data_IF_930731781698
#
_entry.id   IF_930731781698
#
_cell.length_a   1.000
_cell.length_b   1.000
_cell.length_c   1.000
_cell.angle_alpha   90.00
_cell.angle_beta   90.00
_cell.angle_gamma   90.00
#
_symmetry.space_group_name_H-M   'P 1'
#
loop_
_entity.id
_entity.type
_entity.pdbx_description
1 polymer ?
#
# COMPACT_ATOMS: atom_id res chain seq x y z
N UNK A 1 30.03 1.80 2.32
CA UNK A 1 29.89 3.10 2.71
C UNK A 1 29.31 4.30 1.63
N UNK A 2 29.61 4.40 0.68
CA UNK A 2 29.03 5.54 -0.25
C UNK A 2 27.15 4.33 -0.93
N UNK A 3 27.53 3.37 -1.01
CA UNK A 3 26.43 2.91 -1.47
C UNK A 3 24.99 3.17 -0.47
N UNK A 4 25.61 2.29 0.83
CA UNK A 4 24.21 2.68 1.31
C UNK A 4 23.67 4.33 1.53
N UNK A 5 24.18 5.22 1.34
CA UNK A 5 24.14 6.59 1.30
C UNK A 5 23.28 7.18 -0.13
N UNK A 6 23.63 6.54 -0.78
CA UNK A 6 22.90 6.48 -2.01
C UNK A 6 21.49 6.19 -1.75
N UNK A 7 21.00 4.18 -1.36
CA UNK A 7 20.32 4.04 -1.04
C UNK A 7 18.97 4.84 0.18
N UNK A 8 19.65 5.53 1.43
CA UNK A 8 19.05 6.58 1.98
C UNK A 8 18.84 7.68 1.16
N UNK A 9 19.53 8.06 1.28
CA UNK A 9 18.97 9.03 0.09
C UNK A 9 17.86 8.74 -1.16
N UNK A 10 18.11 7.83 -1.73
CA UNK A 10 16.92 7.23 -2.43
C UNK A 10 15.59 7.34 -1.49
N UNK A 11 15.64 6.55 -0.62
CA UNK A 11 14.64 6.23 0.09
C UNK A 11 13.64 7.60 0.98
N UNK A 12 14.38 8.52 1.46
CA UNK A 12 14.42 9.87 1.47
C UNK A 12 13.73 10.50 0.73
N UNK A 13 14.34 10.67 -0.63
CA UNK A 13 13.75 11.31 -1.94
C UNK A 13 12.44 10.60 -2.15
N UNK A 14 12.04 9.44 -1.66
CA UNK A 14 10.77 8.50 -2.30
C UNK A 14 9.73 9.03 -1.18
N UNK A 15 10.13 9.16 -0.03
CA UNK A 15 9.16 9.66 0.94
C UNK A 15 8.64 11.23 0.85
N UNK A 16 10.00 12.24 0.14
CA UNK A 16 9.78 13.54 -0.21
C UNK A 16 8.46 13.79 -1.10
N UNK A 17 9.12 12.39 -2.28
CA UNK A 17 7.65 12.78 -3.62
C UNK A 17 6.29 12.63 -2.91
N UNK A 18 6.04 11.67 -1.95
CA UNK A 18 4.78 10.98 -1.83
C UNK A 18 3.78 12.47 -1.01
N UNK A 19 4.74 13.34 -0.78
CA UNK A 19 3.99 14.78 -0.29
C UNK A 19 3.16 15.37 -1.13
N UNK A 20 4.07 15.30 -2.77
CA UNK A 20 3.81 16.28 -3.93
C UNK A 20 2.27 14.95 -4.58
N UNK A 21 2.73 13.35 -4.06
CA UNK A 21 1.86 12.60 -4.87
C UNK A 21 0.16 12.92 -4.07
N UNK A 22 0.51 12.88 -2.83
CA UNK A 22 -0.70 12.76 -1.86
C UNK A 22 -0.34 13.45 -0.89
N UNK A 23 -0.64 14.96 -0.76
CA UNK A 23 -0.53 15.88 0.06
C UNK A 23 -0.86 15.66 1.43
N UNK A 24 -2.20 15.70 1.19
CA UNK A 24 -3.31 15.12 2.66
C UNK A 24 -3.18 13.56 3.53
N UNK A 25 -2.45 13.33 2.80
CA UNK A 25 -2.15 11.61 3.57
C UNK A 25 -0.73 11.12 3.06
N UNK A 26 0.21 12.27 3.57
CA UNK A 26 2.12 12.20 2.75
C UNK A 26 2.42 10.62 3.57
N UNK A 27 3.79 10.28 3.10
CA UNK A 27 4.45 8.99 3.27
C UNK A 27 4.06 7.59 3.06
N UNK A 28 5.16 6.99 2.83
CA UNK A 28 5.10 5.48 2.23
C UNK A 28 5.22 4.46 3.32
N UNK A 29 4.27 3.39 3.33
CA UNK A 29 4.66 2.15 4.19
C UNK A 29 6.26 1.31 3.75
N UNK A 30 6.31 0.47 4.73
CA UNK A 30 7.89 -0.40 4.17
C UNK A 30 7.61 -1.07 2.89
N UNK A 31 6.45 -1.68 2.78
CA UNK A 31 6.15 -3.03 1.70
C UNK A 31 6.26 -1.40 0.21
N UNK A 32 5.90 -0.52 0.68
CA UNK A 32 5.52 0.55 -0.57
C UNK A 32 7.41 1.21 -0.70
N UNK A 33 7.87 1.24 -0.08
CA UNK A 33 9.60 1.79 0.04
C UNK A 33 9.98 0.63 -0.38
N UNK A 34 9.95 -0.84 -0.30
CA UNK A 34 10.70 -1.66 -0.84
C UNK A 34 10.08 -1.86 -2.11
N UNK A 35 9.18 -2.01 -2.77
CA UNK A 35 8.44 -1.88 -3.87
C UNK A 35 9.19 -1.02 -4.77
N UNK A 36 9.55 0.43 -4.25
CA UNK A 36 10.09 1.15 -4.94
C UNK A 36 11.62 1.50 -5.41
N UNK A 37 11.93 0.71 -4.37
CA UNK A 37 13.47 0.36 -3.75
C UNK A 37 14.06 -0.76 -4.97
N UNK A 38 13.02 -1.54 -4.71
CA UNK A 38 13.23 -2.86 -6.40
C UNK A 38 12.77 -2.23 -7.72
N UNK A 39 11.86 -1.28 -8.01
CA UNK A 39 11.97 -0.67 -9.17
C UNK A 39 12.98 0.06 -9.21
N UNK A 40 13.33 0.77 -8.08
CA UNK A 40 14.83 1.74 -8.42
C UNK A 40 16.06 0.94 -8.84
N UNK A 41 16.04 -0.41 -8.87
CA UNK A 41 17.71 -0.94 -9.26
C UNK A 41 17.74 -1.73 -8.06
N UNK A 42 17.21 -1.62 -6.80
CA UNK A 42 17.92 -2.52 -5.19
C UNK A 42 17.35 -3.33 -5.02
N UNK A 43 18.55 -4.19 -4.24
CA UNK A 43 18.11 -5.25 -4.09
C UNK A 43 17.65 -5.27 -2.06
N UNK A 44 16.57 -6.22 -1.75
CA UNK A 44 15.94 -6.23 -0.62
C UNK A 44 17.06 -5.72 0.48
N UNK A 45 17.96 -6.70 0.53
CA UNK A 45 19.51 -6.16 1.80
C UNK A 45 19.63 -5.36 1.65
N UNK A 46 20.06 -4.18 0.72
CA UNK A 46 20.09 -2.77 0.66
C UNK A 46 19.26 -2.27 1.15
N UNK A 47 18.05 -2.15 0.78
CA UNK A 47 17.26 -1.31 1.15
C UNK A 47 17.00 -2.07 2.89
N UNK A 48 17.10 -2.73 3.48
CA UNK A 48 16.88 -3.39 4.94
C UNK A 48 17.77 -2.71 5.57
N UNK A 49 19.45 -2.91 5.22
CA UNK A 49 20.18 -2.30 5.89
C UNK A 49 19.82 -0.34 5.68
N UNK A 50 19.43 -0.20 4.96
CA UNK A 50 19.48 1.75 5.10
C UNK A 50 18.14 1.90 5.86
N UNK A 51 17.32 1.22 5.79
CA UNK A 51 16.09 1.17 6.75
C UNK A 51 16.77 0.64 8.08
N UNK A 52 17.22 0.04 8.50
CA UNK A 52 17.98 0.26 9.95
C UNK A 52 18.53 1.06 9.98
N UNK A 53 19.50 1.41 9.22
CA UNK A 53 20.62 2.24 10.03
C UNK A 53 19.93 3.67 9.69
N UNK A 54 18.83 4.31 9.13
CA UNK A 54 18.03 5.19 9.61
C UNK A 54 17.50 5.51 10.63
N UNK A 55 17.41 4.70 11.33
CA UNK A 55 16.45 4.45 13.08
C UNK A 55 14.83 4.01 12.69
N UNK A 56 14.41 3.86 11.32
CA UNK A 56 13.01 3.86 10.56
C UNK A 56 12.32 2.12 11.27
N UNK A 57 13.21 1.45 11.95
CA UNK A 57 12.74 0.08 12.26
C UNK A 57 11.69 0.38 13.64
N UNK A 58 11.99 1.83 14.62
CA UNK A 58 11.39 1.62 15.46
C UNK A 58 9.69 2.16 15.00
N UNK A 59 10.01 2.83 13.90
CA UNK A 59 8.98 3.87 13.61
C UNK A 59 7.68 2.77 12.40
N UNK A 60 8.19 1.73 11.86
CA UNK A 60 7.88 0.85 11.07
C UNK A 60 7.01 -0.52 11.40
N UNK A 61 7.29 -0.72 12.50
CA UNK A 61 6.24 -1.71 13.26
C UNK A 61 4.52 -2.11 12.49
N UNK A 62 4.99 -2.18 11.18
CA UNK A 62 3.02 -2.09 10.93
C UNK A 62 3.01 -1.37 9.55
N UNK A 63 1.48 -1.39 9.33
CA UNK A 63 0.81 -0.41 8.15
C UNK A 63 1.14 1.01 8.14
N UNK A 64 2.50 1.58 8.93
CA UNK A 64 2.25 2.77 9.26
C UNK A 64 2.58 3.53 8.33
N UNK A 65 2.42 4.97 7.45
CA UNK A 65 2.90 6.25 6.59
C UNK A 65 4.20 6.33 7.23
N UNK A 66 5.33 6.12 6.92
CA UNK A 66 6.73 6.94 7.11
C UNK A 66 6.41 8.11 6.23
N UNK A 67 7.00 9.52 7.30
CA UNK A 67 7.07 10.57 6.48
C UNK A 67 8.39 11.12 5.77
N UNK A 68 9.00 12.24 5.73
CA UNK A 68 9.99 12.88 5.18
C UNK A 68 10.82 13.04 6.28
N UNK A 69 12.12 12.89 6.13
CA UNK A 69 13.36 12.96 6.68
C UNK A 69 13.82 14.23 7.85
N UNK A 70 14.17 14.58 9.01
CA UNK A 70 14.56 15.82 9.25
C UNK A 70 15.32 16.83 8.60
N UNK A 71 16.70 16.24 7.30
CA UNK A 71 17.38 16.75 6.64
C UNK A 71 16.12 17.55 5.72
N UNK A 72 15.38 16.95 4.71
CA UNK A 72 14.38 18.02 4.02
C UNK A 72 13.25 18.72 4.92
N UNK A 73 12.68 18.49 6.17
CA UNK A 73 11.97 19.51 7.29
C UNK A 73 13.01 20.77 6.97
N UNK A 74 14.36 20.59 7.19
CA UNK A 74 15.08 21.84 7.26
C UNK A 74 15.23 22.56 5.83
N UNK A 75 15.57 21.62 4.75
CA UNK A 75 15.12 22.55 3.49
C UNK A 75 14.23 23.01 2.91
N UNK A 76 13.20 22.51 3.72
CA UNK A 76 11.78 23.15 3.21
C UNK A 76 11.36 24.14 3.97
N UNK A 77 11.59 24.50 5.59
CA UNK A 77 11.84 25.57 6.25
C UNK A 77 12.67 26.76 6.00
N UNK A 78 13.99 26.39 5.11
CA UNK A 78 14.25 27.66 4.95
C UNK A 78 14.03 27.91 3.00
N UNK A 79 13.34 27.54 2.91
CA UNK A 79 13.14 27.52 0.93
C UNK A 79 14.08 27.78 0.00
N UNK A 80 15.08 26.61 0.43
CA UNK A 80 15.93 26.37 -0.53
C UNK A 80 15.58 25.77 -1.82
N UNK A 81 16.24 26.65 -2.84
CA UNK A 81 15.85 26.28 -4.19
C UNK A 81 16.47 25.05 -4.78
N UNK A 82 15.70 24.03 -5.47
CA UNK A 82 15.75 22.66 -5.67
C UNK A 82 15.70 22.31 -7.45
N UNK A 83 16.23 21.47 -7.84
CA UNK A 83 16.54 21.29 -9.24
C UNK A 83 15.95 19.70 -9.49
N UNK A 84 15.57 19.15 -9.48
CA UNK A 84 13.57 19.81 -10.40
C UNK A 84 13.03 20.60 -9.19
N UNK A 85 12.25 21.78 -9.39
CA UNK A 85 11.49 21.98 -8.32
C UNK A 85 9.63 21.56 -8.44
N UNK A 86 9.50 21.24 -7.33
CA UNK A 86 8.04 20.87 -6.86
C UNK A 86 7.44 21.52 -6.12
N UNK A 87 7.52 22.25 -5.60
CA UNK A 87 6.95 23.20 -4.79
C UNK A 87 6.63 24.37 -5.81
N UNK A 88 5.01 24.43 -5.52
CA UNK A 88 4.07 25.75 -6.19
C UNK A 88 4.71 26.95 -5.59
N UNK A 89 5.42 27.69 -6.12
CA UNK A 89 5.93 29.10 -4.70
C UNK A 89 4.85 29.82 -4.45
N UNK A 90 3.91 30.00 -6.30
CA UNK A 90 2.59 30.78 -5.88
C UNK A 90 1.52 30.55 -4.46
N UNK A 91 1.23 29.01 -4.53
CA UNK A 91 1.27 28.45 -3.84
C UNK A 91 0.96 28.64 -2.12
N UNK A 92 2.41 28.80 -1.88
CA UNK A 92 3.00 29.20 -0.72
C UNK A 92 2.67 30.72 -0.55
N UNK A 93 3.02 31.57 -1.45
CA UNK A 93 2.86 32.90 -1.35
C UNK A 93 1.20 33.16 -1.44
N UNK A 94 0.54 32.57 -1.80
CA UNK A 94 -1.16 32.17 -1.51
C UNK A 94 -1.62 32.34 0.03
N UNK A 95 -0.98 31.15 0.74
CA UNK A 95 -1.31 30.68 2.04
C UNK A 95 -0.68 31.88 2.95
N UNK A 96 0.46 32.52 2.71
CA UNK A 96 1.05 33.78 3.49
C UNK A 96 0.17 35.33 3.38
N UNK A 97 0.01 35.32 2.27
CA UNK A 97 -0.75 36.48 1.81
C UNK A 97 -2.31 36.34 2.63
N UNK A 98 -3.26 35.09 2.48
CA UNK A 98 -4.61 35.38 3.11
C UNK A 98 -4.57 34.87 4.30
N UNK A 99 -3.19 34.21 5.10
CA UNK A 99 -3.20 34.63 6.49
C UNK A 99 -2.83 35.38 6.93
N UNK A 100 -1.92 36.64 6.34
CA UNK A 100 -1.60 38.11 6.61
C UNK A 100 -2.64 38.52 6.29
N UNK A 101 -3.53 38.92 5.98
CA UNK A 101 -4.61 39.79 5.83
C UNK A 101 -5.76 39.14 6.58
N UNK A 102 -5.60 37.67 7.34
CA UNK A 102 -6.83 37.39 8.53
C UNK A 102 -5.97 38.21 9.47
N UNK A 103 -4.87 37.97 9.90
CA UNK A 103 -3.98 38.48 10.91
C UNK A 103 -4.13 39.99 11.24
N UNK A 104 -4.13 41.30 10.28
CA UNK A 104 -4.58 42.15 9.95
C UNK A 104 -6.00 42.25 10.63
N UNK A 105 -6.62 41.56 9.84
CA UNK A 105 -8.22 42.01 9.90
C UNK A 105 -8.75 41.50 12.15
N UNK A 106 -8.21 40.30 12.05
CA UNK A 106 -8.38 39.78 13.40
C UNK A 106 -7.54 39.53 14.47
N UNK A 107 -5.81 39.93 14.36
CA UNK A 107 -5.38 39.85 15.21
C UNK A 107 -4.66 38.44 14.85
N UNK A 108 -3.40 38.17 15.07
CA UNK A 108 -2.49 37.01 14.83
C UNK A 108 -3.19 35.71 15.69
N UNK A 109 -3.46 35.75 16.90
CA UNK A 109 -4.16 34.74 17.92
C UNK A 109 -5.42 34.61 16.91
N UNK A 110 -6.07 34.95 16.33
CA UNK A 110 -6.96 34.78 15.87
C UNK A 110 -7.38 34.58 13.93
N UNK A 111 -6.22 34.31 13.73
CA UNK A 111 -6.14 34.35 12.23
C UNK A 111 -5.85 32.86 11.88
N UNK A 112 -7.02 32.25 11.64
CA UNK A 112 -7.66 30.58 11.82
C UNK A 112 -8.56 30.30 10.17
N UNK A 113 -8.10 29.76 9.67
CA UNK A 113 -9.05 28.86 8.83
C UNK A 113 -9.16 27.53 8.18
N UNK A 114 -10.25 27.36 7.76
CA UNK A 114 -10.88 25.75 7.84
C UNK A 114 -9.51 25.70 6.08
N UNK A 115 -8.96 24.32 6.57
CA UNK A 115 -8.13 23.84 5.29
C UNK A 115 -8.90 23.79 3.63
N UNK A 116 -10.28 23.05 4.02
CA UNK A 116 -11.00 22.88 3.07
C UNK A 116 -11.05 24.69 2.40
N UNK A 117 -11.02 25.07 2.94
CA UNK A 117 -11.85 26.65 2.52
C UNK A 117 -10.51 27.43 1.85
N UNK A 118 -9.52 27.23 2.97
CA UNK A 118 -8.21 27.45 1.98
C UNK A 118 -8.07 27.52 0.43
N UNK A 119 -8.21 25.70 0.14
CA UNK A 119 -8.23 25.46 -1.05
C UNK A 119 -8.88 25.36 -1.59
N UNK A 120 -10.21 25.72 -1.41
CA UNK A 120 -11.01 26.40 -2.78
C UNK A 120 -11.06 27.58 -2.98
N UNK A 121 -10.62 28.82 -2.32
CA UNK A 121 -9.94 30.07 -2.48
C UNK A 121 -8.75 29.76 -3.31
N UNK A 122 -7.69 29.09 -3.20
CA UNK A 122 -6.56 28.72 -3.98
C UNK A 122 -7.27 28.88 -5.62
N UNK A 123 -7.50 27.55 -5.41
CA UNK A 123 -8.45 26.84 -6.64
C UNK A 123 -9.16 27.31 -7.53
N UNK A 124 -10.15 28.75 -7.12
CA UNK A 124 -10.75 29.92 -7.01
C UNK A 124 -10.03 30.87 -8.08
N UNK A 125 -8.44 31.35 -7.74
CA UNK A 125 -7.95 32.15 -8.35
C UNK A 125 -6.54 31.61 -9.01
N UNK A 126 -7.15 30.69 -9.48
CA UNK A 126 -6.09 29.33 -10.58
C UNK A 126 -4.83 28.49 -9.71
N UNK A 127 -4.63 28.58 -8.84
CA UNK A 127 -3.69 27.47 -8.20
C UNK A 127 -4.09 26.18 -8.40
N UNK A 128 -3.54 25.38 -8.47
CA UNK A 128 -3.62 23.89 -8.60
C UNK A 128 -4.02 23.62 -7.19
N UNK A 129 -4.98 22.56 -7.52
CA UNK A 129 -5.64 21.51 -6.14
C UNK A 129 -4.58 21.06 -5.19
N UNK A 130 -3.96 20.44 -6.03
CA UNK A 130 -2.74 19.64 -5.57
C UNK A 130 -1.20 20.16 -5.59
N UNK A 131 -1.40 21.38 -5.41
CA UNK A 131 -0.01 22.65 -5.38
C UNK A 131 -0.44 23.01 -4.25
N UNK A 132 -1.24 23.92 -3.92
CA UNK A 132 -1.96 24.32 -2.66
C UNK A 132 -1.73 23.64 -1.34
N UNK A 133 -2.34 22.13 -1.81
CA UNK A 133 -2.20 21.23 -0.96
C UNK A 133 -0.84 20.89 -0.44
N UNK A 134 0.20 20.45 -1.18
CA UNK A 134 1.02 20.30 -0.93
C UNK A 134 2.21 21.59 -0.32
N UNK A 135 1.51 22.79 -0.63
CA UNK A 135 1.90 23.97 0.38
C UNK A 135 2.12 23.65 2.03
N UNK A 136 0.37 23.50 1.93
CA UNK A 136 -0.01 23.33 3.13
C UNK A 136 0.66 22.20 4.36
N UNK A 137 0.68 20.89 3.37
CA UNK A 137 1.26 20.11 4.02
C UNK A 137 2.87 20.07 4.42
N UNK A 138 3.74 20.66 3.60
CA UNK A 138 5.22 21.06 3.74
C UNK A 138 4.75 22.41 4.57
N UNK A 139 4.18 23.32 5.06
CA UNK A 139 4.23 24.32 5.94
C UNK A 139 3.84 23.44 7.57
N UNK A 140 3.07 22.22 7.38
CA UNK A 140 2.91 22.14 8.35
C UNK A 140 4.27 21.02 9.05
N UNK A 141 4.52 20.23 8.14
CA UNK A 141 5.92 19.12 8.47
C UNK A 141 6.88 20.35 8.73
N UNK A 142 7.39 21.57 8.07
CA UNK A 142 8.41 23.05 8.17
C UNK A 142 7.77 23.00 9.75
N UNK A 143 7.34 23.05 10.43
CA UNK A 143 6.68 23.84 11.72
C UNK A 143 6.00 24.79 11.55
N UNK A 144 5.86 25.66 10.52
CA UNK A 144 5.91 26.84 10.16
C UNK A 144 4.04 27.31 10.32
N UNK A 145 3.17 25.99 10.33
CA UNK A 145 1.94 25.99 10.73
C UNK A 145 1.48 24.88 11.65
N UNK A 146 0.20 24.96 12.29
CA UNK A 146 -0.56 23.47 12.89
C UNK A 146 -1.81 23.37 12.11
N UNK A 147 -2.27 22.43 11.92
CA UNK A 147 -3.33 22.21 11.98
C UNK A 147 -3.93 21.29 13.01
N UNK A 148 -5.35 21.87 13.07
CA UNK A 148 -5.80 20.80 14.39
C UNK A 148 -7.48 20.97 13.97
N UNK A 149 -8.39 19.60 13.52
CA UNK A 149 -9.41 19.57 13.96
C UNK A 149 -9.90 19.84 12.11
N UNK A 150 -8.73 20.07 11.00
CA UNK A 150 -9.11 20.49 9.84
C UNK A 150 -8.91 22.29 9.55
N UNK A 151 -8.40 22.53 10.90
CA UNK A 151 -8.50 24.19 11.04
C UNK A 151 -6.70 24.14 11.41
N UNK A 152 -6.29 25.16 10.31
CA UNK A 152 -5.00 26.03 9.77
C UNK A 152 -5.03 27.23 10.58
N UNK A 153 -3.80 27.33 11.19
CA UNK A 153 -3.06 29.12 11.71
C UNK A 153 -1.60 28.83 11.64
N UNK A 154 -0.91 29.71 11.74
CA UNK A 154 0.29 29.79 11.91
C UNK A 154 0.60 29.35 13.25
N UNK A 155 1.71 28.44 13.65
CA UNK A 155 2.28 27.74 14.54
C UNK A 155 2.91 29.37 15.55
N UNK A 156 3.53 29.75 15.26
CA UNK A 156 3.96 31.01 16.31
C UNK A 156 3.84 32.31 15.16
N UNK A 157 3.45 33.56 15.58
CA UNK A 157 2.98 34.83 15.00
C UNK A 157 4.54 34.97 13.86
N UNK A 158 5.53 34.92 14.58
CA UNK A 158 6.40 35.47 13.40
C UNK A 158 6.30 34.65 12.51
N UNK A 159 6.13 33.40 12.25
CA UNK A 159 5.85 32.53 11.18
C UNK A 159 5.03 33.76 10.18
N UNK A 160 4.09 34.41 10.33
CA UNK A 160 3.32 34.92 9.00
C UNK A 160 3.51 36.30 8.57
N UNK A 161 4.35 36.64 9.48
CA UNK A 161 5.25 38.25 9.04
C UNK A 161 6.77 38.50 8.39
N UNK A 162 7.01 37.24 7.96
CA UNK A 162 8.35 36.75 7.50
C UNK A 162 8.44 37.45 5.74
N UNK A 163 9.47 37.69 5.01
CA UNK A 163 8.91 37.50 3.60
C UNK A 163 8.66 36.91 2.66
N UNK A 164 7.64 36.58 1.15
CA UNK A 164 6.99 35.73 1.23
C UNK A 164 8.08 34.64 0.63
N UNK A 165 7.43 33.36 0.85
CA UNK A 165 8.26 32.20 0.11
C UNK A 165 9.17 32.26 -1.29
N UNK A 166 8.62 32.90 -2.69
CA UNK A 166 9.26 33.27 -3.37
C UNK A 166 10.61 34.64 -3.14
N UNK A 167 10.16 34.92 -2.57
CA UNK A 167 11.09 36.39 -2.39
C UNK A 167 12.43 36.06 -1.53
N UNK A 168 12.14 34.95 -0.63
CA UNK A 168 13.14 34.03 0.18
C UNK A 168 13.78 33.17 -0.64
N UNK A 169 13.40 32.30 -1.83
CA UNK A 169 13.80 31.24 -2.32
C UNK A 169 14.69 32.55 -3.94
N UNK A 170 14.07 33.56 -4.13
CA UNK A 170 14.84 34.14 -5.07
C UNK A 170 16.35 34.89 -4.41
N UNK A 171 16.50 35.00 -2.49
CA UNK A 171 17.31 35.66 -2.22
C UNK A 171 18.72 34.59 -2.62
N UNK A 172 18.03 33.68 -2.88
CA UNK A 172 19.06 32.42 -2.50
C UNK A 172 19.62 32.00 -3.81
N UNK A 173 20.90 31.69 -4.17
CA UNK A 173 22.02 31.79 -5.08
C UNK A 173 22.28 30.67 -5.56
N UNK A 174 22.40 29.35 -5.48
CA UNK A 174 22.30 28.22 -5.59
C UNK A 174 20.95 27.23 -4.96
N UNK A 175 21.00 26.30 -6.64
CA UNK A 175 19.82 25.74 -6.13
C UNK A 175 20.64 24.10 -5.92
N UNK A 176 20.01 23.17 -5.40
CA UNK A 176 20.51 22.15 -4.87
C UNK A 176 19.77 21.01 -5.39
N UNK A 177 20.64 20.22 -6.20
CA UNK A 177 20.34 19.17 -7.33
C UNK A 177 19.63 17.71 -6.87
N UNK A 178 18.30 17.51 -6.87
CA UNK A 178 18.01 16.96 -6.94
C UNK A 178 17.37 15.50 -7.66
N UNK A 179 17.90 15.02 -8.32
CA UNK A 179 18.29 14.76 -9.79
C UNK A 179 17.28 13.30 -9.62
N UNK A 180 17.51 12.21 -7.92
CA UNK A 180 16.65 11.05 -8.28
C UNK A 180 15.35 10.96 -8.13
N UNK A 181 14.33 12.35 -7.23
CA UNK A 181 12.85 13.13 -7.51
C UNK A 181 12.99 12.62 -8.76
N UNK A 182 13.39 13.16 -9.77
CA UNK A 182 13.09 13.36 -11.83
C UNK A 182 12.51 11.58 -12.07
N UNK A 183 13.30 10.61 -11.26
CA UNK A 183 12.94 9.33 -11.47
C UNK A 183 12.12 8.61 -10.40
N UNK A 184 12.04 9.01 -9.00
CA UNK A 184 10.99 8.81 -8.43
C UNK A 184 9.81 9.55 -8.28
N UNK A 185 9.49 10.56 -8.87
CA UNK A 185 7.80 10.83 -8.93
C UNK A 185 6.88 9.83 -9.55
N UNK A 186 6.96 8.87 -10.56
CA UNK A 186 6.50 8.41 -11.61
C UNK A 186 6.06 7.15 -10.85
N UNK A 187 7.30 6.46 -10.01
CA UNK A 187 7.16 5.35 -9.75
C UNK A 187 6.37 5.45 -8.24
N UNK A 188 6.86 6.48 -7.44
CA UNK A 188 5.65 6.94 -5.98
C UNK A 188 4.47 7.31 -6.79
N UNK A 189 4.21 7.86 -7.40
CA UNK A 189 2.61 8.32 -8.04
C UNK A 189 2.00 7.03 -8.39
N UNK A 190 2.61 5.97 -9.51
CA UNK A 190 1.97 4.72 -9.39
C UNK A 190 1.93 3.85 -8.40
N UNK A 191 2.94 3.94 -7.07
CA UNK A 191 2.62 2.92 -5.65
C UNK A 191 1.03 3.37 -4.80
N UNK A 192 1.72 5.38 -5.11
CA UNK A 192 0.55 5.72 -4.06
C UNK A 192 -1.27 6.05 -4.84
N UNK A 193 -1.30 5.86 -6.26
CA UNK A 193 -2.44 5.66 -6.66
C UNK A 193 -3.18 4.13 -6.53
N UNK A 194 -2.48 3.23 -6.22
CA UNK A 194 -2.93 2.47 -5.96
C UNK A 194 -3.62 1.82 -4.60
N UNK A 195 -3.36 2.89 -3.84
CA UNK A 195 -4.41 3.17 -2.36
C UNK A 195 -5.81 3.43 -2.56
N UNK A 196 -5.64 4.32 -3.54
CA UNK A 196 -7.38 4.71 -3.95
C UNK A 196 -7.85 3.97 -5.19
N UNK A 197 -7.55 3.15 -6.11
CA UNK A 197 -8.15 2.84 -7.06
C UNK A 197 -8.58 1.61 -6.98
N UNK A 198 -8.48 0.56 -5.81
CA UNK A 198 -8.79 -0.31 -5.59
C UNK A 198 -7.83 -1.51 -5.85
N UNK A 199 -6.48 -1.17 -6.41
CA UNK A 199 -5.93 -2.27 -6.96
C UNK A 199 -5.23 -2.61 -5.57
N UNK A 200 -4.34 -3.58 -5.62
CA UNK A 200 -3.79 -4.77 -4.94
C UNK A 200 -2.51 -4.02 -4.33
N UNK A 201 -2.62 -4.17 -2.76
CA UNK A 201 -1.85 -4.03 -1.62
C UNK A 201 -0.43 -4.62 -1.95
N UNK A 202 -0.57 -5.67 -2.19
CA UNK A 202 0.73 -6.76 -2.85
C UNK A 202 0.67 -6.81 -4.36
N UNK A 203 1.58 -6.18 -4.87
CA UNK A 203 1.53 -6.40 -6.48
C UNK A 203 1.65 -7.54 -7.10
N UNK A 204 2.45 -8.22 -6.21
CA UNK A 204 2.29 -9.94 -6.65
C UNK A 204 1.90 -10.73 -4.76
N UNK A 205 0.71 -10.99 -4.97
CA UNK A 205 -0.12 -11.56 -3.40
C UNK A 205 0.57 -12.81 -3.49
N UNK A 206 0.83 -13.47 -4.24
CA UNK A 206 1.77 -14.81 -4.36
C UNK A 206 3.01 -15.02 -3.06
N UNK A 207 3.82 -14.07 -4.16
CA UNK A 207 5.67 -14.12 -3.75
C UNK A 207 5.20 -13.61 -2.39
N UNK A 208 4.58 -12.29 -1.71
CA UNK A 208 4.32 -12.23 -0.13
C UNK A 208 3.18 -13.27 0.35
N UNK A 209 2.88 -13.64 0.30
CA UNK A 209 2.07 -14.58 0.78
C UNK A 209 3.30 -16.17 1.12
N UNK A 210 4.30 -16.09 0.07
CA UNK A 210 5.34 -17.66 0.70
C UNK A 210 6.22 -16.93 1.71
N UNK A 211 6.47 -15.50 1.29
CA UNK A 211 7.01 -15.01 2.56
C UNK A 211 6.52 -15.25 4.07
N UNK A 212 5.18 -15.36 3.65
CA UNK A 212 4.40 -15.21 5.45
C UNK A 212 4.43 -16.67 5.96
N UNK A 213 4.93 -17.89 4.97
CA UNK A 213 4.74 -19.18 5.46
C UNK A 213 5.69 -19.13 6.70
N UNK A 214 6.63 -18.91 6.72
CA UNK A 214 7.48 -18.64 8.29
C UNK A 214 6.96 -18.37 9.06
N UNK A 215 6.79 -17.33 9.00
CA UNK A 215 5.12 -16.95 10.27
C UNK A 215 4.55 -17.90 11.14
N UNK A 216 3.97 -18.42 9.85
CA UNK A 216 2.37 -19.14 10.43
C UNK A 216 3.12 -20.64 10.12
N UNK A 217 4.27 -20.57 10.80
CA UNK A 217 5.22 -21.90 11.14
C UNK A 217 4.98 -23.18 9.99
N UNK A 218 4.73 -22.43 8.66
CA UNK A 218 5.18 -23.45 7.48
C UNK A 218 6.32 -23.19 6.98
N UNK A 219 7.31 -23.08 7.22
CA UNK A 219 8.73 -23.01 6.57
C UNK A 219 9.08 -23.77 5.25
N UNK A 220 8.86 -25.05 5.74
CA UNK A 220 8.86 -26.53 4.64
C UNK A 220 7.91 -25.99 3.74
N UNK A 221 6.91 -25.67 3.38
CA UNK A 221 5.63 -25.70 2.41
C UNK A 221 6.47 -24.26 1.08
N UNK A 222 7.29 -23.58 1.62
CA UNK A 222 7.78 -22.41 1.07
C UNK A 222 7.93 -22.89 -0.64
N UNK A 223 8.91 -23.92 -0.78
CA UNK A 223 9.24 -24.60 -1.91
C UNK A 223 8.21 -25.01 -2.85
N UNK A 224 7.04 -26.09 -1.92
CA UNK A 224 6.03 -26.23 -2.55
C UNK A 224 5.23 -24.96 -3.00
N UNK A 225 4.97 -23.87 -2.61
CA UNK A 225 4.15 -22.82 -3.15
C UNK A 225 5.06 -22.47 -4.26
N UNK A 226 6.04 -21.61 -3.67
CA UNK A 226 6.77 -20.84 -4.73
C UNK A 226 6.77 -22.27 -6.43
N UNK A 227 6.73 -23.75 -6.13
CA UNK A 227 6.61 -24.38 -7.60
C UNK A 227 5.16 -24.61 -7.74
N UNK A 228 3.88 -24.41 -7.06
CA UNK A 228 2.54 -24.15 -7.62
C UNK A 228 2.30 -22.89 -8.27
N UNK A 229 3.49 -21.74 -7.83
CA UNK A 229 3.03 -20.32 -8.56
C UNK A 229 4.22 -20.30 -9.24
N UNK A 230 4.92 -20.76 -9.59
CA UNK A 230 5.97 -20.77 -10.85
C UNK A 230 4.82 -21.24 -11.90
N UNK A 231 4.31 -22.81 -11.89
CA UNK A 231 3.30 -23.69 -12.81
C UNK A 231 2.38 -22.72 -13.22
N UNK A 232 1.99 -22.46 -12.43
CA UNK A 232 0.38 -21.17 -12.73
C UNK A 232 0.48 -19.97 -13.66
N UNK A 233 1.88 -19.47 -13.14
CA UNK A 233 2.58 -18.01 -13.99
C UNK A 233 3.01 -18.39 -15.56
N UNK A 234 3.38 -20.03 -15.52
CA UNK A 234 4.20 -20.39 -16.75
C UNK A 234 2.79 -21.03 -17.88
N UNK A 235 1.64 -21.69 -17.02
CA UNK A 235 0.45 -21.84 -18.17
C UNK A 235 0.32 -21.20 -18.63
N UNK A 236 0.04 -21.24 -20.01
CA UNK A 236 -1.45 -20.52 -21.25
C UNK A 236 -2.64 -20.77 -20.86
N UNK A 237 -3.53 -20.13 -21.05
CA UNK A 237 -4.52 -20.16 -20.55
C UNK A 237 -5.43 -20.16 -21.38
N UNK A 238 -5.05 -20.60 -22.63
CA UNK A 238 -5.92 -20.80 -23.97
C UNK A 238 -5.51 -22.34 -23.98
N UNK A 239 -3.93 -22.51 -24.24
CA UNK A 239 -3.61 -24.18 -24.34
C UNK A 239 -3.98 -25.18 -23.26
N UNK A 240 -3.79 -24.54 -21.99
CA UNK A 240 -4.01 -25.20 -20.33
C UNK A 240 -4.75 -24.72 -19.75
N UNK A 241 -6.17 -24.50 -20.04
CA UNK A 241 -7.23 -24.31 -18.82
C UNK A 241 -7.62 -25.11 -18.18
N UNK A 242 -7.32 -26.45 -18.06
CA UNK A 242 -7.54 -27.46 -16.89
C UNK A 242 -6.49 -27.16 -15.95
N UNK A 243 -5.38 -27.24 -16.49
CA UNK A 243 -3.88 -27.21 -15.23
C UNK A 243 -3.84 -26.02 -14.54
N UNK A 244 -4.39 -24.91 -15.28
CA UNK A 244 -4.69 -23.32 -14.84
C UNK A 244 -5.97 -23.76 -13.95
N UNK A 245 -6.86 -23.93 -13.70
CA UNK A 245 -7.65 -23.99 -12.56
C UNK A 245 -7.66 -24.83 -11.50
N UNK A 246 -6.82 -25.93 -11.82
CA UNK A 246 -6.14 -26.88 -11.06
C UNK A 246 -5.07 -26.37 -9.69
N UNK A 247 -4.62 -25.23 -10.28
CA UNK A 247 -2.97 -25.09 -10.00
C UNK A 247 -3.55 -23.64 -8.78
N UNK A 248 -4.98 -22.70 -9.35
CA UNK A 248 -5.62 -21.82 -9.11
C UNK A 248 -6.47 -22.49 -7.88
N UNK A 249 -6.89 -23.63 -7.75
CA UNK A 249 -7.50 -23.86 -6.74
C UNK A 249 -6.59 -24.45 -5.76
N UNK A 250 -5.37 -24.51 -6.13
CA UNK A 250 -4.66 -25.53 -4.98
C UNK A 250 -3.93 -24.69 -4.08
N UNK A 251 -3.52 -23.12 -5.15
CA UNK A 251 -2.89 -22.11 -3.90
C UNK A 251 -4.64 -21.43 -2.80
N UNK A 252 -5.57 -21.66 -3.72
CA UNK A 252 -6.56 -21.35 -2.67
C UNK A 252 -6.70 -21.81 -1.29
N UNK A 253 -6.75 -23.34 -1.74
CA UNK A 253 -6.93 -24.14 -0.64
C UNK A 253 -5.61 -24.38 0.29
N UNK A 254 -4.38 -24.19 -0.19
CA UNK A 254 -3.21 -23.90 0.35
C UNK A 254 -3.37 -22.95 1.28
N UNK A 255 -3.94 -21.51 0.75
CA UNK A 255 -3.64 -20.13 1.37
C UNK A 255 -4.74 -20.26 2.62
N UNK A 256 -5.97 -20.69 2.15
CA UNK A 256 -6.79 -20.97 3.33
C UNK A 256 -6.42 -22.01 4.56
N UNK A 257 -5.77 -22.92 4.08
CA UNK A 257 -5.42 -23.87 4.85
C UNK A 257 -3.87 -23.53 5.95
N UNK A 258 -2.98 -22.91 5.45
CA UNK A 258 -2.02 -22.34 6.28
C UNK A 258 -2.53 -21.46 7.23
N UNK A 259 -3.82 -20.67 7.46
CA UNK A 259 -4.12 -19.68 8.05
C UNK A 259 -5.23 -19.87 9.35
N UNK A 260 -5.39 -21.54 9.18
CA UNK A 260 -6.75 -21.98 10.14
C UNK A 260 -6.06 -22.44 11.10
N UNK A 261 -4.58 -22.52 11.51
CA UNK A 261 -4.03 -22.64 12.91
C UNK A 261 -4.14 -21.68 13.52
N UNK A 262 -3.56 -20.57 12.89
CA UNK A 262 -3.86 -19.08 13.35
C UNK A 262 -4.78 -18.45 13.85
N UNK A 263 -5.98 -18.61 12.77
CA UNK A 263 -7.19 -18.06 12.85
C UNK A 263 -8.01 -18.54 14.29
N UNK A 264 -7.65 -19.74 14.29
CA UNK A 264 -7.99 -20.88 15.75
C UNK A 264 -7.54 -20.15 16.60
N UNK A 265 -5.88 -20.18 17.36
CA UNK A 265 -5.31 -19.88 18.13
C UNK A 265 -5.72 -18.09 18.75
N UNK A 266 -6.18 -17.25 17.53
CA UNK A 266 -6.63 -16.01 18.20
C UNK A 266 -8.08 -15.60 18.34
N UNK A 267 -8.62 -16.77 18.21
CA UNK A 267 -10.06 -16.97 18.35
C UNK A 267 -10.92 -15.93 17.77
N UNK A 268 -10.68 -15.27 16.48
CA UNK A 268 -10.83 -14.47 15.88
C UNK A 268 -12.43 -14.79 14.65
N UNK A 269 -13.00 -15.64 14.76
CA UNK A 269 -14.18 -15.99 14.37
C UNK A 269 -14.14 -16.92 12.78
N UNK A 270 -13.24 -16.98 12.04
CA UNK A 270 -13.03 -17.66 11.09
C UNK A 270 -12.35 -19.11 11.65
N UNK A 271 -12.80 -20.21 10.94
CA UNK A 271 -12.39 -22.08 11.13
C UNK A 271 -12.80 -21.83 12.71
N UNK A 272 -13.57 -21.37 13.47
CA UNK A 272 -14.38 -21.79 14.81
C UNK A 272 -15.30 -22.88 14.56
N UNK A 273 -15.76 -23.95 13.79
CA UNK A 273 -16.13 -25.16 14.01
C UNK A 273 -15.31 -26.18 14.39
N UNK A 274 -15.59 -27.09 14.65
CA UNK A 274 -15.11 -28.61 14.97
C UNK A 274 -14.23 -29.03 13.81
N UNK A 275 -15.08 -29.09 12.52
CA UNK A 275 -14.46 -29.39 11.23
C UNK A 275 -12.91 -29.51 10.83
N UNK A 276 -12.20 -28.75 11.36
CA UNK A 276 -10.88 -28.25 11.80
C UNK A 276 -9.77 -28.12 12.85
N UNK A 277 -10.96 -29.32 13.37
CA UNK A 277 -9.93 -30.03 14.37
C UNK A 277 -8.75 -31.06 14.27
N UNK A 278 -9.81 -31.67 12.93
CA UNK A 278 -8.98 -32.71 12.45
C UNK A 278 -7.89 -32.63 11.40
N UNK A 279 -7.68 -33.69 11.13
CA UNK A 279 -5.89 -33.54 10.00
C UNK A 279 -6.53 -33.05 9.24
N UNK A 280 -5.77 -32.16 8.31
CA UNK A 280 -5.46 -30.83 7.46
C UNK A 280 -5.76 -31.62 6.11
N UNK A 281 -5.59 -32.65 6.23
CA UNK A 281 -5.94 -33.81 4.45
C UNK A 281 -7.73 -34.21 5.12
N UNK A 282 -7.91 -33.79 5.82
CA UNK A 282 -9.91 -34.46 5.94
C UNK A 282 -10.68 -32.78 5.60
N UNK A 283 -10.15 -32.05 5.67
CA UNK A 283 -10.46 -30.32 5.34
C UNK A 283 -11.31 -30.43 3.93
N UNK A 284 -12.28 -29.89 3.42
CA UNK A 284 -12.67 -29.59 2.38
C UNK A 284 -12.29 -28.49 1.71
N UNK A 285 -11.96 -28.13 0.81
CA UNK A 285 -12.08 -26.52 0.11
C UNK A 285 -13.41 -25.80 0.46
N UNK A 286 -14.23 -26.34 0.13
CA UNK A 286 -16.09 -25.91 0.13
C UNK A 286 -16.09 -25.51 1.90
N UNK A 287 -15.64 -26.02 2.60
CA UNK A 287 -15.63 -25.45 3.94
C UNK A 287 -14.82 -24.38 4.58
N UNK A 288 -13.52 -25.06 3.98
CA UNK A 288 -12.27 -23.70 3.91
C UNK A 288 -12.76 -22.12 3.92
N UNK A 289 -13.42 -22.21 2.34
CA UNK A 289 -13.93 -21.20 1.83
C UNK A 289 -15.18 -20.40 2.50
N UNK A 290 -16.30 -21.55 3.12
CA UNK A 290 -17.34 -21.17 3.90
C UNK A 290 -16.86 -20.56 5.49
N UNK A 291 -16.20 -21.31 5.30
CA UNK A 291 -15.41 -20.32 6.87
C UNK A 291 -14.84 -19.57 7.30
N UNK A 292 -13.75 -19.23 6.12
CA UNK A 292 -13.02 -17.96 5.91
C UNK A 292 -13.85 -16.99 5.53
N UNK A 293 -15.14 -16.72 4.83
CA UNK A 293 -16.53 -15.69 4.96
C UNK A 293 -16.94 -15.68 6.23
N UNK A 294 -16.97 -16.33 6.93
CA UNK A 294 -17.36 -16.46 8.04
C UNK A 294 -17.16 -15.42 9.66
N UNK A 295 -17.10 -15.02 10.83
CA UNK A 295 -16.15 -14.44 11.58
C UNK A 295 -17.10 -12.88 11.85
N UNK A 296 -18.03 -12.50 10.47
CA UNK A 296 -18.26 -10.89 10.71
C UNK A 296 -17.29 -10.07 10.21
N UNK A 297 -16.72 -9.16 11.05
CA UNK A 297 -15.90 -7.84 11.24
C UNK A 297 -13.95 -8.67 11.18
N UNK A 298 -14.36 -9.87 11.59
CA UNK A 298 -12.82 -10.38 11.22
C UNK A 298 -13.05 -11.52 10.03
N UNK A 299 -14.06 -11.49 9.08
CA UNK A 299 -13.98 -12.03 7.73
C UNK A 299 -12.72 -12.04 7.30
N UNK A 300 -12.03 -13.16 6.90
CA UNK A 300 -11.14 -13.36 5.85
C UNK A 300 -11.34 -12.72 4.28
N UNK A 301 -12.62 -13.45 3.49
CA UNK A 301 -12.97 -12.90 2.37
C UNK A 301 -14.55 -12.84 2.13
N UNK A 302 -14.78 -11.50 1.45
CA UNK A 302 -15.96 -10.80 1.95
C UNK A 302 -17.15 -11.84 0.76
N UNK A 303 -18.13 -11.60 1.19
CA UNK A 303 -19.21 -12.10 0.23
C UNK A 303 -18.91 -12.73 -1.42
N UNK A 304 -18.07 -11.63 -2.12
CA UNK A 304 -18.04 -11.20 -3.51
C UNK A 304 -16.85 -12.69 -4.07
N UNK A 305 -15.81 -12.18 -3.01
CA UNK A 305 -14.62 -13.26 -3.31
C UNK A 305 -15.13 -14.89 -2.97
N UNK A 306 -15.36 -14.79 -1.74
CA UNK A 306 -16.43 -15.96 -1.55
C UNK A 306 -17.03 -16.78 -3.00
N UNK A 307 -18.07 -16.18 -3.36
CA UNK A 307 -18.69 -16.65 -4.54
C UNK A 307 -18.09 -17.11 -5.98
N UNK A 308 -16.78 -15.93 -5.72
CA UNK A 308 -16.06 -16.47 -6.64
C UNK A 308 -15.23 -17.58 -6.73
N UNK A 309 -14.76 -17.83 -5.50
CA UNK A 309 -13.96 -18.89 -4.83
C UNK A 309 -14.83 -20.25 -5.22
N UNK A 310 -15.96 -20.11 -4.78
CA UNK A 310 -16.68 -21.46 -4.94
C UNK A 310 -17.03 -21.87 -6.15
N UNK A 311 -17.35 -20.42 -7.30
CA UNK A 311 -17.87 -20.90 -8.69
C UNK A 311 -16.06 -21.66 -8.80
N UNK A 312 -14.83 -21.60 -8.50
CA UNK A 312 -13.63 -22.30 -9.39
C UNK A 312 -13.60 -23.39 -8.72
N UNK A 313 -13.80 -23.59 -7.55
CA UNK A 313 -14.12 -24.81 -6.78
C UNK A 313 -15.11 -25.70 -7.40
N UNK A 314 -16.50 -25.12 -8.19
CA UNK A 314 -17.02 -26.19 -8.94
C UNK A 314 -16.81 -26.45 -10.03
N UNK A 315 -15.76 -25.53 -10.41
CA UNK A 315 -15.19 -25.84 -11.79
C UNK A 315 -14.05 -26.95 -12.11
N UNK A 316 -12.80 -26.72 -11.16
CA UNK A 316 -12.64 -27.62 -10.39
C UNK A 316 -12.77 -29.11 -10.54
N UNK A 317 -14.09 -29.23 -9.55
CA UNK A 317 -15.03 -30.25 -9.66
C UNK A 317 -14.70 -31.06 -10.43
N UNK A 318 -14.96 -30.32 -12.24
CA UNK A 318 -15.52 -30.85 -13.08
C UNK A 318 -14.25 -31.74 -14.36
N UNK A 319 -12.84 -32.20 -13.34
CA UNK A 319 -11.83 -32.76 -13.56
C UNK A 319 -11.89 -33.93 -13.09
N UNK A 320 -13.10 -34.35 -11.98
CA UNK A 320 -13.46 -35.90 -11.28
C UNK A 320 -14.48 -36.60 -12.35
N UNK A 321 -13.84 -37.90 -12.62
CA UNK A 321 -14.39 -38.59 -13.75
C UNK A 321 -15.50 -39.20 -13.00
N UNK A 322 -15.85 -39.58 -11.92
CA UNK A 322 -17.09 -40.06 -10.97
C UNK A 322 -18.03 -38.71 -10.81
N UNK A 323 -17.34 -37.71 -10.21
CA UNK A 323 -18.62 -36.72 -10.64
C UNK A 323 -19.20 -36.11 -11.72
N UNK A 324 -18.40 -35.76 -13.02
CA UNK A 324 -18.69 -36.29 -14.60
C UNK A 324 -19.87 -36.96 -14.55
N UNK A 325 -19.44 -38.47 -14.48
CA UNK A 325 -20.49 -39.28 -14.48
C UNK A 325 -22.01 -39.10 -14.08
N UNK A 326 -21.95 -38.28 -12.62
CA UNK A 326 -22.89 -37.99 -11.99
C UNK A 326 -24.03 -36.86 -13.07
N UNK A 327 -23.12 -35.45 -12.43
CA UNK A 327 -23.70 -34.15 -12.79
C UNK A 327 -23.98 -34.16 -14.36
N UNK A 328 -23.34 -34.66 -15.22
CA UNK A 328 -23.28 -34.68 -17.23
C UNK A 328 -23.15 -36.11 -17.48
N UNK A 329 -24.00 -36.88 -17.40
CA UNK A 329 -23.87 -38.10 -18.20
C UNK A 329 -24.19 -38.10 -19.04
N UNK A 330 -24.06 -37.34 -20.05
CA UNK A 330 -24.26 -36.94 -21.60
C UNK A 330 -22.93 -36.42 -22.49
N UNK A 331 -21.82 -36.16 -21.25
CA UNK A 331 -20.91 -35.76 -22.39
C UNK A 331 -20.40 -34.12 -20.99
N UNK A 332 -19.21 -33.84 -20.61
CA UNK A 332 -19.24 -32.28 -20.20
C UNK A 332 -18.94 -31.50 -20.89
N UNK A 333 -19.18 -30.16 -20.78
CA UNK A 333 -18.87 -29.27 -21.19
C UNK A 333 -17.07 -28.92 -21.20
N UNK A 334 -16.81 -28.30 -22.59
CA UNK A 334 -15.16 -27.65 -22.68
C UNK A 334 -14.96 -26.75 -21.29
N UNK A 335 -13.90 -26.75 -20.89
CA UNK A 335 -13.38 -25.67 -20.38
C UNK A 335 -12.97 -24.55 -20.75
N UNK A 336 -13.56 -23.34 -20.98
CA UNK A 336 -13.07 -22.13 -21.66
C UNK A 336 -11.80 -21.55 -21.63
N UNK A 337 -11.39 -20.87 -21.77
CA UNK A 337 -10.06 -19.94 -21.50
C UNK A 337 -10.49 -18.85 -20.33
N UNK A 338 -11.62 -18.51 -20.64
CA UNK A 338 -12.26 -17.52 -19.47
C UNK A 338 -12.47 -17.54 -18.53
N UNK A 339 -12.93 -19.12 -18.25
CA UNK A 339 -13.13 -19.64 -16.58
C UNK A 339 -11.39 -19.43 -16.56
N UNK A 340 -10.75 -20.09 -17.27
CA UNK A 340 -9.09 -20.30 -16.75
C UNK A 340 -8.73 -18.82 -16.09
N UNK A 341 -8.89 -17.96 -16.69
CA UNK A 341 -8.16 -16.31 -17.00
C UNK A 341 -9.18 -15.54 -15.47
N UNK A 342 -10.27 -16.62 -15.04
CA UNK A 342 -10.92 -16.28 -13.94
C UNK A 342 -10.35 -16.73 -12.95
N UNK A 343 -10.11 -18.22 -12.83
CA UNK A 343 -9.51 -18.96 -11.92
C UNK A 343 -8.07 -17.86 -11.47
N UNK A 344 -6.92 -17.66 -12.40
CA UNK A 344 -5.92 -16.85 -11.85
C UNK A 344 -6.13 -15.50 -11.39
N UNK A 345 -7.62 -14.99 -11.75
CA UNK A 345 -7.53 -13.80 -11.14
C UNK A 345 -7.93 -13.95 -9.73
N UNK A 346 -9.09 -15.12 -9.35
CA UNK A 346 -9.55 -15.36 -8.20
C UNK A 346 -8.92 -16.44 -7.30
N UNK A 347 -7.85 -16.86 -7.56
CA UNK A 347 -6.68 -17.26 -6.56
C UNK A 347 -5.89 -16.12 -6.01
N UNK A 348 -5.53 -15.23 -6.87
CA UNK A 348 -4.60 -14.18 -6.59
C UNK A 348 -5.61 -13.18 -5.95
N UNK A 349 -6.84 -13.41 -5.91
CA UNK A 349 -7.58 -12.12 -5.11
C UNK A 349 -8.05 -12.87 -3.50
N UNK A 350 -7.74 -14.05 -3.48
CA UNK A 350 -8.10 -14.98 -2.01
C UNK A 350 -6.93 -14.93 -1.56
N UNK A 351 -5.78 -15.13 -2.19
CA UNK A 351 -4.34 -14.97 -1.58
C UNK A 351 -3.86 -13.67 -0.78
N UNK A 352 -4.70 -12.22 -1.81
CA UNK A 352 -4.61 -11.30 -1.43
C UNK A 352 -5.46 -10.77 0.22
N UNK A 353 -6.75 -11.99 0.28
CA UNK A 353 -7.76 -11.37 1.07
C UNK A 353 -7.14 -12.00 2.45
N UNK A 354 -5.94 -13.01 2.35
CA UNK A 354 -5.52 -13.73 2.89
C UNK A 354 -4.35 -12.81 3.61
N UNK A 355 -3.88 -12.22 2.97
CA UNK A 355 -2.56 -11.19 3.18
C UNK A 355 -3.19 -10.13 4.65
N UNK A 356 -4.15 -9.61 3.79
CA UNK A 356 -4.63 -8.20 4.27
C UNK A 356 -5.66 -8.55 5.80
N UNK A 357 -6.14 -9.74 6.09
CA UNK A 357 -6.25 -10.66 6.96
C UNK A 357 -5.38 -11.18 8.18
N UNK A 358 -3.80 -10.98 7.40
CA UNK A 358 -2.79 -11.78 8.27
C UNK A 358 -2.21 -10.11 8.85
N UNK A 359 -2.13 -9.17 8.03
CA UNK A 359 -1.66 -7.65 8.63
C UNK A 359 -2.82 -7.09 9.72
N UNK A 360 -4.18 -7.72 9.28
CA UNK A 360 -5.09 -7.19 10.71
C UNK A 360 -4.82 -8.11 12.16
N UNK A 361 -4.85 -9.23 12.02
CA UNK A 361 -4.13 -10.28 12.46
C UNK A 361 -2.80 -11.18 12.60
N UNK A 362 -1.43 -10.20 13.09
CA UNK A 362 -0.38 -10.82 13.01
C UNK A 362 -0.31 -12.26 13.75
N UNK A 363 0.60 -13.20 13.40
CA UNK A 363 0.92 -13.99 13.71
C UNK A 363 2.08 -13.67 15.02
N UNK A 364 1.79 -14.15 16.50
CA UNK A 364 3.53 -14.27 17.39
C UNK A 364 4.54 -13.82 16.82
N UNK A 365 5.30 -13.18 17.29
CA UNK A 365 6.70 -13.24 17.17
C UNK A 365 7.29 -14.32 18.07
N UNK A 366 7.59 -15.87 17.83
CA UNK A 366 8.04 -16.80 18.16
C UNK A 366 9.72 -16.67 18.10
#
# INVERSE_FOLDING_TARGET
>A
MMHLQKVKKFIAEALECSVFVRPREPGLTFAEIKEIGDRGGYREGEIGDAFVTMGLHSMGRGSKLLGPEQQTLITWKFFLPETPEYRDLEAFDFVYTEFGELARNLGHAKAQMERDTLVSRAVSRGISETGIEAAITILIFAEYMAEKDGVLRFAMPVNGNGPLPSEQMKAQRVAMPRDTRSQLMPIVKDVISRRTDGRPRHAEPFDAFAARLSSLGYAGFHTWWVQIVSELKRSDVQSASVSVCVLAAALVEGALTFVVKHARSMQVGPFGSNNFERDPCTWRIDDLVSSAASGGRSSILDQTTRSRADSLIQTRQRIHAGRMLSDHPAGVPDLRPEEARDAKQTAELVVRSVLDWLDRFPPDPK
#
